data_IF_793618664671
#
_entry.id   IF_793618664671
#
_cell.length_a   1.000
_cell.length_b   1.000
_cell.length_c   1.000
_cell.angle_alpha   90.00
_cell.angle_beta   90.00
_cell.angle_gamma   90.00
#
_symmetry.space_group_name_H-M   'P 1'
#
loop_
_entity.id
_entity.type
_entity.pdbx_description
1 polymer ?
#
# COMPACT_ATOMS: atom_id res chain seq x y z
N UNK A 1 -1.78 22.45 14.00
CA UNK A 1 -0.32 22.24 13.75
C UNK A 1 0.18 20.87 13.63
N UNK A 2 0.84 19.90 12.91
CA UNK A 2 0.58 18.73 12.74
C UNK A 2 1.00 18.49 10.66
N UNK A 3 1.57 16.62 10.61
CA UNK A 3 1.20 16.25 9.54
C UNK A 3 0.26 16.64 8.00
N UNK A 4 1.24 16.98 7.23
CA UNK A 4 -0.28 17.35 5.95
C UNK A 4 -0.84 16.46 5.50
N UNK A 5 -0.36 15.46 5.48
CA UNK A 5 -0.31 13.99 4.97
C UNK A 5 -0.23 12.96 6.09
N UNK A 6 -1.68 12.16 6.20
CA UNK A 6 -1.60 11.01 7.41
C UNK A 6 -2.13 9.92 6.46
N UNK A 7 -1.16 8.38 6.79
CA UNK A 7 -1.39 7.41 6.04
C UNK A 7 -1.56 6.48 7.33
N UNK A 8 -2.96 5.45 7.57
CA UNK A 8 -2.60 4.32 8.27
C UNK A 8 -2.86 3.32 7.50
N UNK A 9 -2.17 1.96 7.57
CA UNK A 9 -2.47 0.81 7.19
C UNK A 9 -2.57 -0.02 7.95
N UNK A 10 -2.82 -1.47 7.10
CA UNK A 10 -3.61 -2.54 8.13
C UNK A 10 -4.63 -2.04 8.46
N UNK A 11 -5.77 -1.47 8.04
CA UNK A 11 -7.22 -1.01 8.87
C UNK A 11 -7.75 -2.36 8.81
N UNK A 12 -8.70 -3.50 9.33
CA UNK A 12 -9.33 -4.24 9.50
C UNK A 12 -10.38 -3.80 9.18
N UNK A 13 -11.92 -3.69 8.46
CA UNK A 13 -13.31 -3.71 8.86
C UNK A 13 -13.67 -5.28 8.99
N UNK A 14 -15.12 -5.29 10.42
CA UNK A 14 -14.93 -6.18 11.06
C UNK A 14 -15.24 -7.93 9.99
N UNK A 15 -14.98 -8.92 10.60
CA UNK A 15 -15.29 -10.29 10.76
C UNK A 15 -15.37 -11.01 8.77
N UNK A 16 -16.29 -10.81 8.33
CA UNK A 16 -17.28 -11.03 7.07
C UNK A 16 -16.09 -11.61 6.10
N UNK A 17 -15.41 -10.27 5.65
CA UNK A 17 -14.16 -10.26 4.69
C UNK A 17 -12.95 -9.93 5.18
N UNK A 18 -12.23 -11.14 4.77
CA UNK A 18 -10.47 -11.29 4.60
C UNK A 18 -9.77 -9.58 3.87
N UNK A 19 -10.40 -8.38 4.23
CA UNK A 19 -9.90 -7.26 3.42
C UNK A 19 -9.31 -6.45 4.24
N UNK A 20 -8.22 -6.02 4.12
CA UNK A 20 -7.17 -4.64 4.94
C UNK A 20 -7.53 -3.61 3.65
N UNK A 21 -6.95 -2.32 4.81
CA UNK A 21 -7.73 -0.99 3.96
C UNK A 21 -6.05 -0.36 4.49
N UNK A 22 -5.98 0.29 3.27
CA UNK A 22 -5.16 1.66 3.80
C UNK A 22 -6.05 3.18 3.52
N UNK A 23 -5.82 4.05 4.88
CA UNK A 23 -6.70 5.28 4.60
C UNK A 23 -5.41 6.50 4.32
N UNK A 24 -5.41 7.13 4.31
CA UNK A 24 -5.07 8.81 3.97
C UNK A 24 -5.51 9.82 4.34
N UNK A 25 -5.44 10.78 4.68
CA UNK A 25 -5.97 12.12 4.77
C UNK A 25 -4.89 12.75 4.45
N UNK A 26 -5.30 14.02 3.09
CA UNK A 26 -4.49 15.56 2.77
C UNK A 26 -5.13 16.91 3.31
N UNK A 27 -4.32 17.19 4.14
CA UNK A 27 -4.77 18.58 4.82
C UNK A 27 -4.71 19.07 3.43
N UNK A 28 -4.17 19.20 2.36
CA UNK A 28 -4.11 20.19 1.08
C UNK A 28 -5.50 20.37 0.68
N UNK A 29 -5.34 19.10 0.58
CA UNK A 29 -6.50 18.79 -0.75
C UNK A 29 -7.78 18.61 0.39
N UNK A 30 -8.17 18.52 1.38
CA UNK A 30 -9.03 18.35 2.44
C UNK A 30 -9.94 16.82 1.89
N UNK A 31 -9.30 15.91 1.29
CA UNK A 31 -9.70 14.82 0.52
C UNK A 31 -9.19 13.22 2.26
N UNK A 32 -10.33 12.57 2.15
CA UNK A 32 -10.02 11.38 2.59
C UNK A 32 -10.30 10.04 1.30
N UNK A 33 -8.80 9.31 1.45
CA UNK A 33 -9.01 8.03 0.49
C UNK A 33 -8.79 7.12 0.75
N UNK A 34 -9.29 5.88 0.67
CA UNK A 34 -9.35 4.53 0.94
C UNK A 34 -8.84 3.47 -0.09
N UNK A 35 -8.22 2.79 -0.11
CA UNK A 35 -7.27 1.61 -0.93
C UNK A 35 -7.91 0.33 -0.41
N UNK A 36 -8.57 -0.46 -1.24
CA UNK A 36 -8.95 -2.09 -0.93
C UNK A 36 -7.59 -2.85 -0.91
N UNK A 37 -6.71 -3.52 0.30
CA UNK A 37 -6.05 -4.37 -0.42
C UNK A 37 -6.73 -5.86 -0.13
N UNK A 38 -6.29 -6.64 -1.04
CA UNK A 38 -6.75 -8.56 -0.93
C UNK A 38 -5.64 -8.58 0.35
N UNK A 39 -6.62 -9.57 1.47
CA UNK A 39 -6.02 -10.25 2.20
C UNK A 39 -5.05 -10.95 1.51
N UNK A 40 -4.13 -11.31 2.37
CA UNK A 40 -3.18 -12.64 1.90
C UNK A 40 -2.73 -13.10 3.26
N UNK A 41 -2.87 -14.17 3.59
CA UNK A 41 -2.97 -14.59 5.13
C UNK A 41 -1.35 -15.03 5.14
N UNK A 42 -0.13 -13.99 4.77
CA UNK A 42 0.85 -13.76 5.63
C UNK A 42 1.45 -12.47 6.01
N UNK A 43 2.49 -12.34 7.10
CA UNK A 43 2.74 -11.38 8.03
C UNK A 43 4.44 -11.43 7.59
N UNK A 44 4.78 -10.56 6.77
CA UNK A 44 6.09 -10.22 6.34
C UNK A 44 6.46 -9.39 7.16
N UNK A 45 7.84 -9.02 7.73
CA UNK A 45 8.07 -7.97 8.89
C UNK A 45 9.07 -7.50 7.34
N UNK A 46 9.13 -6.05 8.10
CA UNK A 46 9.34 -4.69 6.48
C UNK A 46 8.38 -4.51 5.68
N UNK A 47 7.42 -4.74 5.53
CA UNK A 47 6.52 -4.43 4.40
C UNK A 47 5.94 -3.21 4.91
N UNK A 48 5.69 -2.46 5.96
CA UNK A 48 5.49 -1.44 5.89
C UNK A 48 6.58 -0.02 5.73
N UNK A 49 7.91 -0.39 5.54
CA UNK A 49 9.48 -0.08 5.06
C UNK A 49 9.12 -0.03 3.83
N UNK A 50 8.96 -0.63 3.41
CA UNK A 50 8.62 -0.80 1.59
C UNK A 50 7.71 -0.28 1.33
N UNK A 51 6.34 -0.07 1.48
CA UNK A 51 5.26 0.65 1.41
C UNK A 51 5.21 2.21 1.63
N UNK A 52 6.40 2.84 3.16
CA UNK A 52 6.39 4.16 3.02
C UNK A 52 7.82 4.22 1.64
N UNK A 53 8.79 3.43 1.67
CA UNK A 53 9.60 3.90 0.94
C UNK A 53 8.71 3.98 -0.64
N UNK A 54 7.67 3.01 -1.07
CA UNK A 54 7.21 3.68 -2.42
C UNK A 54 6.69 4.63 -2.50
N UNK A 55 5.39 4.71 -1.27
CA UNK A 55 5.05 6.07 -0.92
C UNK A 55 6.02 7.50 -1.16
N UNK A 56 6.73 7.22 -0.59
CA UNK A 56 8.06 8.70 -0.50
C UNK A 56 8.63 8.64 -1.99
N UNK A 57 8.72 7.55 -2.83
CA UNK A 57 9.39 7.56 -4.04
C UNK A 57 8.52 8.30 -5.21
N UNK A 58 7.31 7.88 -5.22
CA UNK A 58 6.00 8.40 -5.89
C UNK A 58 5.70 9.70 -5.96
N UNK A 59 5.78 10.31 -4.49
CA UNK A 59 5.44 11.61 -4.05
C UNK A 59 6.95 12.63 -4.57
N UNK A 60 7.81 12.10 -4.43
CA UNK A 60 8.95 12.78 -5.01
C UNK A 60 8.81 12.91 -6.25
N UNK A 61 8.94 11.93 -7.42
CA UNK A 61 8.45 12.19 -8.76
C UNK A 61 7.28 12.57 -9.04
N UNK A 62 6.46 13.17 -8.65
CA UNK A 62 5.18 14.04 -8.64
C UNK A 62 4.36 13.40 -8.60
N UNK A 63 3.86 12.31 -8.20
CA UNK A 63 2.05 11.84 -8.03
C UNK A 63 1.91 12.15 -7.21
N UNK A 64 0.52 11.87 -7.43
CA UNK A 64 -0.76 12.43 -6.71
C UNK A 64 -0.85 11.40 -5.08
N UNK A 65 -1.54 12.04 -4.35
CA UNK A 65 -0.97 10.91 -3.00
C UNK A 65 -1.89 9.50 -3.44
N UNK A 66 -3.54 9.66 -3.91
CA UNK A 66 -4.19 8.52 -4.27
C UNK A 66 -3.30 7.37 -5.11
N UNK A 67 -2.54 8.05 -5.87
CA UNK A 67 -1.57 7.38 -7.34
C UNK A 67 -0.54 6.56 -6.39
N UNK A 68 -0.10 7.25 -5.62
CA UNK A 68 1.31 6.63 -4.82
C UNK A 68 0.59 5.72 -3.94
N UNK A 69 -0.44 5.66 -3.45
CA UNK A 69 -0.81 4.91 -2.13
C UNK A 69 -1.27 3.83 -3.09
N UNK A 70 -1.89 3.54 -4.62
CA UNK A 70 -2.07 2.29 -5.06
C UNK A 70 -1.55 1.69 -5.62
N UNK A 71 0.07 2.28 -5.94
CA UNK A 71 0.98 1.72 -6.36
C UNK A 71 1.91 0.93 -5.00
N UNK A 72 1.60 1.31 -3.81
CA UNK A 72 2.18 1.19 -3.01
C UNK A 72 1.66 -0.17 -2.23
N UNK A 73 0.00 -0.38 -2.42
CA UNK A 73 -0.64 -1.40 -2.13
C UNK A 73 -0.33 -2.20 -2.97
N UNK A 74 -0.45 -1.97 -4.31
CA UNK A 74 -0.17 -3.14 -5.79
C UNK A 74 1.29 -3.62 -5.59
N UNK A 75 2.07 -2.76 -5.25
CA UNK A 75 3.77 -3.27 -5.00
C UNK A 75 3.72 -4.71 -4.13
N UNK A 76 3.14 -3.78 -2.43
CA UNK A 76 3.48 -5.09 -1.65
C UNK A 76 2.29 -6.09 -1.97
N UNK A 77 1.21 -5.78 -2.23
CA UNK A 77 0.51 -7.05 -2.93
C UNK A 77 1.20 -8.54 -3.62
N UNK A 78 1.72 -7.49 -4.49
CA UNK A 78 2.60 -8.29 -5.31
C UNK A 78 3.88 -9.09 -4.86
N UNK A 79 3.99 -8.57 -4.31
CA UNK A 79 5.71 -9.17 -3.00
C UNK A 79 5.20 -10.08 -2.12
N UNK A 80 3.90 -10.13 -1.54
CA UNK A 80 3.26 -10.80 -0.47
C UNK A 80 3.13 -12.12 -1.35
N UNK A 81 2.37 -11.74 -2.55
CA UNK A 81 2.20 -13.05 -3.58
C UNK A 81 3.46 -13.38 -3.99
N UNK A 82 4.46 -12.99 -4.38
CA UNK A 82 5.60 -13.96 -4.66
C UNK A 82 6.49 -14.72 -3.96
N UNK A 83 6.11 -13.96 -2.48
CA UNK A 83 6.82 -14.70 -1.15
C UNK A 83 5.83 -15.66 -0.87
N UNK A 84 4.76 -15.82 -0.64
CA UNK A 84 3.69 -16.78 -0.35
C UNK A 84 3.77 -18.28 -0.95
N UNK A 85 4.10 -18.31 -2.10
CA UNK A 85 4.25 -19.57 -2.69
C UNK A 85 5.71 -20.64 -2.49
N UNK A 86 6.51 -19.39 -1.87
CA UNK A 86 8.21 -20.53 -1.49
C UNK A 86 7.99 -20.65 -0.19
N UNK A 87 8.94 -22.18 0.19
CA UNK A 87 9.47 -22.34 1.81
C UNK A 87 10.27 -21.33 2.14
N UNK A 88 9.89 -20.46 2.84
CA UNK A 88 11.28 -19.92 3.46
C UNK A 88 10.71 -19.23 5.14
N UNK A 89 11.20 -18.73 5.60
CA UNK A 89 11.41 -18.18 6.90
C UNK A 89 11.01 -16.91 6.53
N UNK A 90 9.38 -16.61 7.04
CA UNK A 90 8.78 -15.67 6.92
C UNK A 90 9.54 -14.30 7.60
N UNK A 91 10.67 -14.83 8.24
CA UNK A 91 11.39 -13.41 9.41
C UNK A 91 12.17 -12.76 8.49
N UNK A 92 12.71 -13.45 7.07
CA UNK A 92 13.76 -12.94 6.19
C UNK A 92 12.31 -11.78 5.49
N UNK A 93 11.36 -11.01 5.57
CA UNK A 93 10.68 -10.82 4.91
C UNK A 93 9.73 -11.30 3.52
N UNK A 94 9.71 -9.96 2.72
CA UNK A 94 9.19 -10.23 1.13
C UNK A 94 10.40 -10.11 0.66
N UNK A 95 10.18 -11.16 -1.07
CA UNK A 95 11.13 -10.80 -2.08
C UNK A 95 11.27 -9.93 -2.60
N UNK A 96 11.43 -8.67 -2.10
CA UNK A 96 11.78 -7.22 -2.67
C UNK A 96 12.58 -7.51 -4.29
N UNK A 97 13.87 -7.91 -4.06
CA UNK A 97 13.84 -7.98 -5.48
C UNK A 97 13.87 -8.77 -6.74
N UNK A 98 12.87 -9.65 -6.73
CA UNK A 98 11.68 -10.37 -7.71
C UNK A 98 11.14 -9.61 -7.91
N UNK A 99 10.30 -8.64 -7.19
CA UNK A 99 9.24 -7.55 -7.76
C UNK A 99 9.61 -6.26 -7.83
N UNK A 100 10.97 -6.01 -7.33
CA UNK A 100 11.36 -4.57 -7.85
C UNK A 100 11.12 -4.18 -9.09
N UNK A 101 12.00 -4.61 -10.42
CA UNK A 101 11.29 -4.42 -11.51
C UNK A 101 9.70 -3.68 -11.70
N UNK A 102 9.22 -3.96 -11.23
CA UNK A 102 7.52 -3.77 -11.41
C UNK A 102 7.22 -2.00 -11.23
N UNK A 103 8.15 -1.53 -10.29
CA UNK A 103 8.18 -0.28 -9.89
C UNK A 103 8.69 0.60 -11.32
N UNK A 104 9.33 -0.39 -12.09
CA UNK A 104 9.56 0.76 -13.86
C UNK A 104 8.43 0.44 -14.93
N UNK A 105 7.67 -0.43 -14.17
CA UNK A 105 6.56 -1.05 -15.10
C UNK A 105 5.41 -0.04 -15.44
N UNK A 106 4.94 0.07 -16.62
CA UNK A 106 3.42 0.91 -16.78
C UNK A 106 2.35 0.43 -15.48
N UNK A 107 1.88 1.62 -14.59
CA UNK A 107 0.88 0.98 -13.89
C UNK A 107 -0.22 1.92 -14.33
N UNK A 108 -1.12 1.13 -13.81
CA UNK A 108 -2.40 1.49 -14.22
C UNK A 108 -3.49 1.83 -12.51
N UNK A 109 -3.56 2.82 -12.30
CA UNK A 109 -4.38 3.15 -11.18
C UNK A 109 -5.57 2.63 -11.02
N UNK A 110 -6.61 2.43 -10.20
CA UNK A 110 -7.61 1.92 -10.00
C UNK A 110 -8.39 1.13 -9.02
N UNK A 111 -7.70 1.45 -7.87
CA UNK A 111 -7.98 0.83 -6.72
C UNK A 111 -8.48 1.76 -5.63
N UNK A 112 -8.14 2.98 -5.60
CA UNK A 112 -8.44 3.85 -4.92
C UNK A 112 -9.51 4.86 -4.63
N UNK A 113 -10.73 4.93 -3.99
CA UNK A 113 -11.90 5.57 -3.55
C UNK A 113 -11.71 6.76 -2.67
N UNK A 114 -12.07 7.69 -3.03
CA UNK A 114 -12.44 8.89 -2.42
C UNK A 114 -13.70 8.77 -1.38
N UNK A 115 -13.29 9.36 -0.39
CA UNK A 115 -14.42 9.10 0.52
C UNK A 115 -14.66 10.90 0.95
N UNK A 116 -15.81 10.61 0.17
CA UNK A 116 -17.03 12.20 0.68
C UNK A 116 -16.82 12.37 2.12
N UNK A 117 -16.41 13.79 2.90
CA UNK A 117 -17.24 13.93 4.00
C UNK A 117 -18.42 13.70 4.26
N UNK A 118 -19.06 12.79 4.89
CA UNK A 118 -20.46 13.02 5.23
C UNK A 118 -20.69 13.77 6.62
#
# INVERSE_FOLDING_TARGET
>A
KGPKTVIMTKVNKSDKKRQTFVYAYSKITKHFWKVCCDYVPANYPGTGDAFTSVVTGCLLQGDSLPIALDRAVHFITTAIRASYGYQHDPKHGIYLEKVLPNLSAPFQPGSFILLDEE
#
